data_IF_814555268583
#
_entry.id   IF_814555268583
#
_cell.length_a   1.000
_cell.length_b   1.000
_cell.length_c   1.000
_cell.angle_alpha   90.00
_cell.angle_beta   90.00
_cell.angle_gamma   90.00
#
_symmetry.space_group_name_H-M   'P 1'
#
loop_
_entity.id
_entity.type
_entity.pdbx_description
1 polymer ?
#
# COMPACT_ATOMS: atom_id res chain seq x y z
N UNK A 1 -66.77 -79.35 -16.88
CA UNK A 1 -66.77 -80.39 -16.62
C UNK A 1 -67.49 -81.56 -16.36
N UNK A 2 -68.38 -80.84 -15.24
CA UNK A 2 -69.37 -81.54 -14.18
C UNK A 2 -70.96 -81.14 -15.30
N UNK A 3 -71.45 -80.40 -15.87
CA UNK A 3 -72.56 -80.53 -16.66
C UNK A 3 -72.43 -81.73 -18.11
N UNK A 4 -71.12 -82.34 -18.31
CA UNK A 4 -71.14 -82.66 -19.34
C UNK A 4 -70.97 -84.53 -18.63
N UNK A 5 -70.00 -84.50 -17.82
CA UNK A 5 -70.60 -86.06 -16.89
C UNK A 5 -72.14 -85.79 -16.39
N UNK A 6 -72.88 -85.29 -15.97
CA UNK A 6 -74.12 -84.85 -15.41
C UNK A 6 -75.58 -85.35 -17.16
N UNK A 7 -74.40 -85.02 -18.30
CA UNK A 7 -75.37 -85.79 -19.28
C UNK A 7 -74.93 -86.82 -19.62
N UNK A 8 -73.97 -87.24 -19.75
CA UNK A 8 -73.18 -88.65 -19.88
C UNK A 8 -73.73 -89.41 -18.82
N UNK A 9 -74.19 -89.14 -17.35
CA UNK A 9 -74.79 -90.02 -16.39
C UNK A 9 -76.28 -90.06 -16.80
N UNK A 10 -76.92 -89.07 -17.21
CA UNK A 10 -78.47 -89.36 -17.41
C UNK A 10 -78.79 -89.70 -18.75
N UNK A 11 -77.60 -90.04 -19.83
CA UNK A 11 -78.14 -90.60 -20.95
C UNK A 11 -77.57 -92.16 -20.42
N UNK A 12 -76.68 -92.43 -19.70
CA UNK A 12 -76.63 -94.34 -18.94
C UNK A 12 -78.45 -94.66 -18.36
N UNK A 13 -78.48 -93.26 -17.11
CA UNK A 13 -79.67 -93.59 -16.68
C UNK A 13 -81.22 -94.00 -17.51
N UNK A 14 -81.17 -93.05 -18.51
CA UNK A 14 -82.35 -93.11 -19.40
C UNK A 14 -82.17 -94.70 -19.83
N UNK A 15 -81.45 -94.82 -20.63
CA UNK A 15 -81.35 -96.31 -21.22
C UNK A 15 -81.34 -97.54 -20.82
N UNK A 16 -81.14 -97.43 -19.19
CA UNK A 16 -81.42 -98.14 -18.13
C UNK A 16 -82.93 -98.09 -18.06
N UNK A 17 -83.38 -97.33 -17.69
CA UNK A 17 -85.19 -97.29 -17.56
C UNK A 17 -86.05 -97.73 -18.87
N UNK A 18 -85.05 -97.17 -20.37
CA UNK A 18 -86.01 -97.91 -21.28
C UNK A 18 -86.08 -99.31 -21.52
N UNK A 19 -85.35 -100.21 -21.15
CA UNK A 19 -85.44 -101.63 -21.41
C UNK A 19 -84.70 -101.97 -22.69
N UNK A 20 -83.61 -100.67 -23.42
CA UNK A 20 -83.16 -101.36 -24.45
C UNK A 20 -81.69 -102.08 -24.00
N UNK A 21 -81.38 -102.60 -24.29
CA UNK A 21 -80.22 -103.40 -23.91
C UNK A 21 -79.44 -103.02 -25.46
N UNK A 22 -79.57 -101.52 -25.83
CA UNK A 22 -77.96 -101.18 -26.96
C UNK A 22 -77.78 -99.80 -26.21
N UNK A 23 -76.90 -99.33 -25.58
CA UNK A 23 -76.49 -98.29 -24.93
C UNK A 23 -76.62 -97.36 -25.99
N UNK A 24 -77.11 -96.40 -25.90
CA UNK A 24 -76.88 -94.93 -27.16
C UNK A 24 -75.26 -94.46 -27.32
N UNK A 25 -74.29 -95.31 -27.67
CA UNK A 25 -73.26 -95.04 -27.25
C UNK A 25 -72.33 -94.15 -28.12
N UNK A 26 -73.49 -93.84 -29.29
CA UNK A 26 -72.62 -92.73 -30.02
C UNK A 26 -72.86 -91.53 -29.26
N UNK A 27 -74.17 -90.54 -28.50
CA UNK A 27 -74.17 -89.92 -27.60
C UNK A 27 -73.18 -90.00 -26.35
N UNK A 28 -72.70 -90.94 -26.08
CA UNK A 28 -71.45 -90.88 -24.69
C UNK A 28 -70.56 -90.95 -25.31
N UNK A 29 -70.41 -91.46 -26.32
CA UNK A 29 -68.93 -90.98 -27.06
C UNK A 29 -68.47 -89.28 -27.63
N UNK A 30 -69.78 -89.10 -28.02
CA UNK A 30 -69.87 -87.85 -28.61
C UNK A 30 -69.35 -86.74 -27.12
N UNK A 31 -70.19 -87.03 -26.12
CA UNK A 31 -70.04 -85.82 -25.08
C UNK A 31 -68.45 -86.13 -24.76
N UNK A 32 -67.89 -87.53 -24.14
CA UNK A 32 -66.48 -88.01 -23.94
C UNK A 32 -65.74 -86.84 -25.08
N UNK A 33 -65.81 -86.94 -26.23
CA UNK A 33 -64.68 -86.16 -26.89
C UNK A 33 -65.12 -84.76 -26.88
N UNK A 34 -66.17 -84.26 -26.09
CA UNK A 34 -66.25 -82.63 -25.82
C UNK A 34 -65.15 -82.65 -24.46
N UNK A 35 -65.51 -83.65 -23.49
CA UNK A 35 -64.79 -83.73 -22.27
C UNK A 35 -63.08 -83.64 -22.58
N UNK A 36 -62.89 -84.70 -23.48
CA UNK A 36 -61.38 -84.98 -24.23
C UNK A 36 -60.80 -83.06 -24.45
N UNK A 37 -61.58 -82.79 -25.62
CA UNK A 37 -61.17 -81.83 -26.29
C UNK A 37 -60.83 -80.39 -25.13
N UNK A 38 -62.01 -80.62 -23.75
CA UNK A 38 -61.69 -79.37 -22.89
C UNK A 38 -60.72 -79.59 -21.98
N UNK A 39 -60.45 -81.11 -21.89
CA UNK A 39 -59.17 -81.07 -20.61
C UNK A 39 -57.87 -81.05 -21.35
N UNK A 40 -57.85 -81.32 -22.57
CA UNK A 40 -56.82 -80.87 -24.37
C UNK A 40 -56.37 -79.30 -24.06
N UNK A 41 -57.54 -78.66 -24.07
CA UNK A 41 -57.63 -77.07 -23.52
C UNK A 41 -57.04 -76.86 -22.39
N UNK A 42 -57.69 -77.11 -21.28
CA UNK A 42 -56.57 -76.85 -20.25
C UNK A 42 -55.50 -76.98 -20.23
N UNK A 43 -54.70 -77.98 -20.38
CA UNK A 43 -53.54 -78.73 -20.59
C UNK A 43 -52.64 -77.84 -21.23
N UNK A 44 -53.03 -77.47 -22.96
CA UNK A 44 -52.54 -76.39 -23.38
C UNK A 44 -52.07 -75.03 -22.56
N UNK A 45 -53.38 -74.90 -21.92
CA UNK A 45 -53.27 -73.65 -20.95
C UNK A 45 -52.15 -73.18 -20.44
N UNK A 46 -52.21 -74.81 -19.47
CA UNK A 46 -51.16 -74.98 -18.36
C UNK A 46 -49.66 -74.96 -18.65
N UNK A 47 -49.57 -75.37 -19.68
CA UNK A 47 -48.13 -75.48 -20.21
C UNK A 47 -47.87 -73.85 -20.95
N UNK A 48 -48.61 -73.40 -21.30
CA UNK A 48 -48.46 -71.63 -21.54
C UNK A 48 -48.53 -71.02 -20.44
N UNK A 49 -49.03 -71.25 -19.12
CA UNK A 49 -48.93 -70.38 -18.07
C UNK A 49 -47.41 -70.88 -17.47
N UNK A 50 -47.19 -72.11 -17.44
CA UNK A 50 -46.12 -73.24 -17.04
C UNK A 50 -44.89 -72.59 -17.34
N UNK A 51 -44.84 -71.93 -19.03
CA UNK A 51 -43.53 -71.27 -19.34
C UNK A 51 -43.22 -69.73 -18.97
N UNK A 52 -44.43 -69.16 -19.44
CA UNK A 52 -44.61 -68.19 -18.20
C UNK A 52 -43.83 -67.50 -17.23
N UNK A 53 -44.50 -68.38 -16.21
CA UNK A 53 -43.98 -68.48 -15.23
C UNK A 53 -42.62 -68.77 -14.75
N UNK A 54 -42.15 -69.68 -15.85
CA UNK A 54 -40.45 -69.89 -15.61
C UNK A 54 -40.10 -69.16 -16.59
N UNK A 55 -40.16 -67.72 -17.31
CA UNK A 55 -39.47 -67.10 -18.27
C UNK A 55 -39.98 -65.35 -16.87
N UNK A 56 -40.92 -65.67 -16.13
CA UNK A 56 -40.72 -64.52 -14.89
C UNK A 56 -39.98 -64.88 -13.98
N UNK A 57 -39.93 -66.34 -13.53
CA UNK A 57 -38.62 -66.65 -12.39
C UNK A 57 -37.72 -66.50 -12.84
N UNK A 58 -36.74 -66.59 -14.26
CA UNK A 58 -35.52 -66.49 -14.96
C UNK A 58 -35.60 -64.53 -14.73
N UNK A 59 -36.20 -63.51 -15.05
CA UNK A 59 -35.94 -62.09 -14.71
C UNK A 59 -36.48 -61.58 -13.57
N UNK A 60 -37.01 -62.23 -12.48
CA UNK A 60 -37.05 -61.30 -11.82
C UNK A 60 -35.83 -60.88 -10.28
N UNK A 61 -35.04 -61.89 -10.83
CA UNK A 61 -33.38 -61.86 -9.77
C UNK A 61 -32.75 -60.57 -10.68
N UNK A 62 -32.44 -60.32 -11.86
CA UNK A 62 -32.08 -59.67 -12.54
C UNK A 62 -32.53 -58.25 -12.18
N UNK A 63 -33.96 -57.68 -12.56
CA UNK A 63 -34.49 -56.92 -11.59
C UNK A 63 -34.04 -56.14 -10.10
N UNK A 64 -34.35 -57.38 -9.60
CA UNK A 64 -34.03 -57.50 -7.94
C UNK A 64 -32.40 -56.85 -8.06
N UNK A 65 -31.44 -57.43 -8.31
CA UNK A 65 -29.97 -56.83 -8.98
C UNK A 65 -29.49 -55.20 -9.11
N UNK A 66 -30.45 -54.95 -10.44
CA UNK A 66 -30.49 -53.75 -10.87
C UNK A 66 -31.02 -52.65 -9.95
N UNK A 67 -32.29 -53.17 -9.24
CA UNK A 67 -32.65 -52.42 -8.17
C UNK A 67 -31.84 -51.96 -7.12
N UNK A 68 -31.03 -53.26 -6.37
CA UNK A 68 -30.54 -52.77 -5.28
C UNK A 68 -29.06 -52.40 -6.00
N UNK A 69 -28.28 -52.18 -7.40
CA UNK A 69 -27.14 -51.48 -8.37
C UNK A 69 -27.49 -50.08 -8.08
N UNK A 70 -28.92 -49.30 -8.21
CA UNK A 70 -29.44 -48.47 -8.14
C UNK A 70 -29.70 -47.75 -6.96
N UNK A 71 -30.34 -48.36 -6.34
CA UNK A 71 -30.00 -47.99 -4.75
C UNK A 71 -28.63 -47.90 -4.18
N UNK A 72 -27.82 -48.57 -4.34
CA UNK A 72 -26.39 -47.64 -3.85
C UNK A 72 -25.96 -46.68 -4.74
N UNK A 73 -26.12 -46.76 -5.48
CA UNK A 73 -25.56 -45.63 -6.41
C UNK A 73 -26.34 -43.85 -6.16
N UNK A 74 -27.80 -44.23 -5.77
CA UNK A 74 -28.37 -43.19 -5.21
C UNK A 74 -28.08 -42.77 -4.09
N UNK A 75 -27.46 -43.65 -3.24
CA UNK A 75 -26.71 -43.44 -1.68
C UNK A 75 -25.54 -42.72 -1.71
N UNK A 76 -24.69 -43.27 -2.60
CA UNK A 76 -23.34 -42.97 -3.44
C UNK A 76 -23.66 -41.23 -4.22
N UNK A 77 -24.54 -40.85 -4.28
CA UNK A 77 -24.82 -39.65 -5.25
C UNK A 77 -25.57 -38.53 -3.74
N UNK A 78 -25.89 -39.15 -3.05
CA UNK A 78 -26.80 -38.51 -1.60
C UNK A 78 -25.54 -38.04 -0.88
N UNK A 79 -24.42 -39.04 -0.70
CA UNK A 79 -23.00 -38.73 -0.10
C UNK A 79 -22.34 -37.46 -0.66
N UNK A 80 -22.06 -37.70 -2.15
CA UNK A 80 -21.07 -36.60 -2.91
C UNK A 80 -22.23 -35.49 -3.06
N UNK A 81 -23.68 -35.55 -3.00
CA UNK A 81 -24.21 -33.99 -2.64
C UNK A 81 -23.95 -33.65 -1.33
N UNK A 82 -24.00 -34.16 0.06
CA UNK A 82 -23.26 -33.30 0.81
C UNK A 82 -22.11 -32.66 1.11
N UNK A 83 -21.44 -33.89 0.39
CA UNK A 83 -19.53 -33.00 0.07
C UNK A 83 -19.87 -31.82 -0.91
N UNK A 84 -20.77 -32.02 -1.33
CA UNK A 84 -20.29 -30.35 -2.87
C UNK A 84 -21.21 -29.42 -1.43
N UNK A 85 -22.31 -29.62 -0.53
CA UNK A 85 -23.08 -28.69 -0.05
C UNK A 85 -21.82 -28.00 1.29
N UNK A 86 -21.47 -29.17 1.45
CA UNK A 86 -20.20 -28.70 2.99
C UNK A 86 -18.85 -27.92 2.04
N UNK A 87 -18.65 -28.34 1.12
CA UNK A 87 -17.64 -27.06 0.23
C UNK A 87 -18.33 -26.00 0.19
N UNK A 88 -19.45 -25.86 -0.71
CA UNK A 88 -20.30 -24.27 -0.69
C UNK A 88 -20.35 -23.44 0.71
N UNK A 89 -20.63 -24.26 1.53
CA UNK A 89 -20.50 -23.28 2.58
C UNK A 89 -19.19 -22.76 2.70
N UNK A 90 -17.99 -23.49 2.79
CA UNK A 90 -16.68 -23.53 3.18
C UNK A 90 -16.22 -22.20 2.24
N UNK A 91 -16.50 -22.42 0.59
CA UNK A 91 -16.34 -21.54 0.15
C UNK A 91 -16.81 -19.77 0.67
N UNK A 92 -18.14 -20.06 0.98
CA UNK A 92 -19.19 -18.93 1.17
C UNK A 92 -18.73 -18.39 1.99
N UNK A 93 -18.03 -19.12 3.20
CA UNK A 93 -17.35 -18.43 4.78
C UNK A 93 -15.68 -18.04 3.87
N UNK A 94 -14.60 -18.73 3.14
CA UNK A 94 -13.54 -17.89 2.84
C UNK A 94 -14.26 -16.25 1.48
N UNK A 95 -15.06 -16.36 0.94
CA UNK A 95 -15.74 -15.30 0.59
C UNK A 95 -15.88 -14.25 1.39
N UNK A 96 -16.49 -14.01 2.41
CA UNK A 96 -16.63 -13.44 3.80
C UNK A 96 -15.77 -12.90 4.36
N UNK A 97 -14.59 -13.85 4.27
CA UNK A 97 -13.36 -13.30 4.74
C UNK A 97 -12.64 -12.52 3.99
N UNK A 98 -12.28 -12.97 2.50
CA UNK A 98 -11.81 -12.16 1.77
C UNK A 98 -12.55 -10.91 1.62
N UNK A 99 -14.09 -10.67 1.93
CA UNK A 99 -14.78 -9.44 1.40
C UNK A 99 -14.14 -8.11 2.93
N UNK A 100 -14.16 -9.23 4.28
CA UNK A 100 -13.33 -8.40 5.65
C UNK A 100 -12.40 -7.82 4.78
N UNK A 101 -11.19 -8.83 3.94
CA UNK A 101 -9.83 -7.84 4.34
C UNK A 101 -9.21 -7.11 3.13
N UNK A 102 -11.09 -6.86 2.13
CA UNK A 102 -10.44 -5.92 1.31
C UNK A 102 -11.07 -4.95 1.90
N UNK A 103 -12.24 -4.64 2.77
CA UNK A 103 -12.52 -3.44 3.34
C UNK A 103 -11.47 -3.04 4.46
N UNK A 104 -10.06 -3.89 4.89
CA UNK A 104 -9.70 -3.59 6.09
C UNK A 104 -8.03 -2.88 4.96
N UNK A 105 -7.97 -3.18 3.52
CA UNK A 105 -7.15 -2.97 2.88
C UNK A 105 -7.35 -1.26 1.75
N UNK A 106 -8.50 -1.51 1.67
CA UNK A 106 -9.08 0.15 1.55
C UNK A 106 -9.02 1.50 2.65
N UNK A 107 -9.09 0.67 3.68
CA UNK A 107 -9.35 1.50 5.30
C UNK A 107 -7.68 1.62 4.98
N UNK A 108 -6.29 1.01 5.13
CA UNK A 108 -5.14 1.23 5.18
C UNK A 108 -4.80 2.48 3.83
N UNK A 109 -5.27 1.48 2.40
CA UNK A 109 -4.94 2.70 1.15
C UNK A 109 -5.50 3.86 1.57
N UNK A 110 -6.32 4.47 1.95
CA UNK A 110 -6.61 6.07 2.49
C UNK A 110 -6.17 6.40 3.80
N UNK A 111 -5.65 5.82 4.58
CA UNK A 111 -4.80 6.30 5.69
C UNK A 111 -3.61 6.50 4.84
N UNK A 112 -3.00 5.96 4.33
CA UNK A 112 -1.70 6.20 3.54
C UNK A 112 -1.92 7.51 2.51
N UNK A 113 -2.75 7.37 2.02
CA UNK A 113 -3.10 9.03 1.00
C UNK A 113 -3.48 9.84 1.88
N UNK A 114 -3.58 9.74 3.02
CA UNK A 114 -3.82 10.90 4.05
C UNK A 114 -1.99 10.89 5.00
N UNK A 115 -1.13 9.97 4.70
CA UNK A 115 0.42 10.46 5.40
C UNK A 115 0.89 10.94 4.10
N UNK A 116 0.83 10.53 2.83
CA UNK A 116 1.37 11.03 1.73
C UNK A 116 1.57 12.43 1.33
N UNK A 117 -0.54 12.76 1.51
CA UNK A 117 -0.83 14.18 1.63
C UNK A 117 0.44 14.80 2.58
N UNK A 118 -0.06 14.56 3.94
CA UNK A 118 0.80 14.81 4.96
C UNK A 118 2.13 15.29 4.98
N UNK A 119 3.14 13.85 4.16
CA UNK A 119 4.39 14.51 3.74
C UNK A 119 4.85 14.52 2.69
N UNK A 120 4.12 15.43 1.72
CA UNK A 120 4.22 16.44 0.57
C UNK A 120 4.09 17.75 1.56
N UNK A 121 3.55 17.85 2.12
CA UNK A 121 3.29 18.98 2.77
C UNK A 121 4.79 19.67 3.67
N UNK A 122 5.06 18.64 4.37
CA UNK A 122 6.08 18.59 5.23
C UNK A 122 7.30 18.36 4.19
N UNK A 123 7.65 18.38 2.97
CA UNK A 123 8.41 18.13 2.11
C UNK A 123 8.69 19.59 1.44
N UNK A 124 7.84 20.13 1.05
CA UNK A 124 7.56 21.51 0.91
C UNK A 124 7.85 22.74 1.84
N UNK A 125 7.51 22.40 3.24
CA UNK A 125 7.80 23.27 4.48
C UNK A 125 9.85 22.84 4.34
N UNK A 126 10.08 22.37 4.02
CA UNK A 126 11.41 22.04 4.30
C UNK A 126 12.07 22.60 3.28
N UNK A 127 11.96 22.05 2.01
CA UNK A 127 12.34 22.71 0.72
C UNK A 127 12.21 24.34 0.84
N UNK A 128 11.45 25.08 1.08
CA UNK A 128 10.79 26.19 1.95
C UNK A 128 12.18 26.92 2.96
N UNK A 129 12.24 25.98 3.55
CA UNK A 129 12.99 26.78 4.96
C UNK A 129 14.27 26.80 4.30
N UNK A 130 15.30 25.59 3.55
CA UNK A 130 16.30 25.42 3.30
C UNK A 130 16.87 26.66 2.24
N UNK A 131 15.24 27.11 1.18
CA UNK A 131 15.59 28.30 0.46
C UNK A 131 16.22 29.61 1.28
N UNK A 132 14.80 29.62 2.16
CA UNK A 132 15.38 31.09 2.98
C UNK A 132 16.89 30.88 3.95
N UNK A 133 17.14 29.87 4.61
CA UNK A 133 18.31 29.47 5.11
C UNK A 133 19.52 29.78 4.16
N UNK A 134 19.20 29.27 2.82
CA UNK A 134 20.65 30.01 1.72
C UNK A 134 20.41 31.06 1.64
N UNK A 135 18.96 32.23 1.32
CA UNK A 135 18.73 33.21 1.21
C UNK A 135 19.74 34.19 2.12
N UNK A 136 19.59 33.90 3.63
CA UNK A 136 20.01 34.60 4.93
C UNK A 136 21.58 34.82 4.84
N UNK A 137 22.18 33.36 4.79
CA UNK A 137 23.63 32.78 5.22
C UNK A 137 24.24 33.79 3.91
N UNK A 138 23.67 33.86 2.23
CA UNK A 138 24.25 35.24 1.57
C UNK A 138 24.42 36.41 1.98
N UNK A 139 23.15 36.92 2.40
CA UNK A 139 22.93 38.26 3.08
C UNK A 139 23.71 38.49 4.13
N UNK A 140 23.99 37.53 5.50
CA UNK A 140 24.74 37.90 6.26
C UNK A 140 26.50 37.98 5.57
N UNK A 141 27.11 37.24 4.28
CA UNK A 141 27.96 37.00 3.92
C UNK A 141 28.55 38.43 3.04
N UNK A 142 27.24 39.02 2.52
CA UNK A 142 27.24 40.20 1.88
C UNK A 142 27.65 41.37 3.19
N UNK A 143 26.59 41.61 4.05
CA UNK A 143 26.88 42.46 5.48
C UNK A 143 28.18 42.01 5.47
N UNK A 144 28.88 40.94 5.89
CA UNK A 144 30.36 40.73 6.59
C UNK A 144 31.35 41.31 5.55
N UNK A 145 30.99 40.86 4.02
CA UNK A 145 31.80 41.57 3.14
C UNK A 145 31.98 42.80 3.15
N UNK A 146 30.95 43.68 3.43
CA UNK A 146 30.81 45.20 3.63
C UNK A 146 31.26 45.85 4.44
N UNK A 147 31.11 45.01 5.69
CA UNK A 147 31.71 45.71 7.37
C UNK A 147 33.25 45.29 7.18
N UNK A 148 34.38 44.24 6.48
CA UNK A 148 35.43 44.27 6.30
C UNK A 148 35.91 45.22 5.78
N UNK A 149 35.17 45.70 4.54
CA UNK A 149 35.29 47.28 3.20
C UNK A 149 35.61 48.10 4.38
N UNK A 150 34.56 48.30 5.54
CA UNK A 150 34.72 49.89 5.67
C UNK A 150 35.77 49.43 6.50
N UNK A 151 35.96 48.76 7.41
CA UNK A 151 36.77 48.34 8.97
C UNK A 151 38.09 48.85 7.99
N UNK A 152 38.58 48.22 6.54
CA UNK A 152 39.58 47.94 6.07
C UNK A 152 40.46 49.44 5.36
N UNK A 153 39.17 50.41 5.49
CA UNK A 153 38.87 51.50 5.20
C UNK A 153 39.24 52.68 6.05
N UNK A 154 38.76 52.09 7.24
CA UNK A 154 38.96 52.99 8.44
C UNK A 154 40.42 53.04 8.96
N UNK A 155 40.68 51.80 8.70
CA UNK A 155 42.36 51.63 9.45
C UNK A 155 43.13 52.24 8.26
N UNK A 156 42.91 52.36 7.08
CA UNK A 156 43.80 52.81 6.07
C UNK A 156 43.84 54.76 5.89
N UNK A 157 42.89 55.20 6.03
CA UNK A 157 41.85 56.23 6.51
C UNK A 157 43.09 56.87 8.10
N UNK A 158 42.84 55.80 9.50
CA UNK A 158 43.86 55.78 10.34
C UNK A 158 45.65 55.82 10.17
N UNK A 159 45.62 55.07 9.51
CA UNK A 159 47.06 54.99 9.11
C UNK A 159 47.39 56.48 7.85
N UNK A 160 46.90 57.02 7.13
CA UNK A 160 47.04 58.26 6.66
C UNK A 160 47.41 58.83 7.88
N UNK A 161 46.98 59.44 8.15
CA UNK A 161 46.50 60.40 9.49
C UNK A 161 47.85 60.07 10.17
N UNK A 162 48.15 59.12 10.32
CA UNK A 162 49.90 58.55 11.66
C UNK A 162 50.75 59.13 11.02
N UNK A 163 50.84 58.53 9.68
CA UNK A 163 52.03 59.07 8.31
C UNK A 163 51.95 60.57 8.48
N UNK A 164 51.06 61.39 8.10
CA UNK A 164 50.61 62.73 8.00
C UNK A 164 51.43 63.60 9.42
N UNK A 165 50.62 63.13 10.61
CA UNK A 165 51.48 63.15 11.30
C UNK A 165 52.91 63.58 12.12
N UNK A 166 53.44 61.80 11.69
CA UNK A 166 55.12 61.27 11.36
C UNK A 166 55.49 62.57 10.35
N UNK A 167 55.00 63.06 9.43
CA UNK A 167 55.73 64.01 8.43
C UNK A 167 55.92 65.53 8.92
N UNK A 168 54.34 65.57 9.28
CA UNK A 168 54.21 66.93 10.18
C UNK A 168 55.59 67.22 11.80
N UNK A 169 55.96 66.16 12.40
CA UNK A 169 56.39 66.14 13.49
C UNK A 169 58.06 66.56 13.08
N UNK A 170 58.24 65.15 11.85
CA UNK A 170 59.86 65.55 11.28
C UNK A 170 59.99 67.00 10.55
N UNK A 171 59.31 67.73 10.02
CA UNK A 171 59.44 68.94 9.13
C UNK A 171 59.79 70.04 10.56
N UNK A 172 58.86 69.72 11.59
CA UNK A 172 59.38 70.85 12.91
C UNK A 172 60.16 70.70 13.56
N UNK A 173 60.70 69.19 13.09
CA UNK A 173 62.21 69.01 13.84
C UNK A 173 63.31 69.43 13.52
N UNK A 174 63.41 69.20 11.98
CA UNK A 174 64.03 69.48 11.42
C UNK A 174 64.43 70.87 11.29
N UNK A 175 63.35 71.65 11.22
CA UNK A 175 63.09 73.19 10.81
C UNK A 175 64.01 73.80 12.74
N UNK A 176 63.62 73.28 13.80
CA UNK A 176 64.27 73.78 14.43
C UNK A 176 65.35 73.26 14.95
N UNK A 177 65.97 72.15 13.95
CA UNK A 177 67.32 71.32 14.05
C UNK A 177 68.45 72.31 13.13
N UNK A 178 67.62 73.19 12.17
CA UNK A 178 68.40 74.19 11.95
C UNK A 178 68.33 75.66 12.32
N UNK A 179 67.98 75.85 13.63
CA UNK A 179 67.94 77.03 14.00
C UNK A 179 66.83 78.14 14.11
N UNK A 180 65.80 77.87 13.86
CA UNK A 180 64.36 78.78 13.60
C UNK A 180 63.41 77.95 15.34
N UNK A 181 63.84 78.97 16.29
CA UNK A 181 63.54 78.05 17.55
C UNK A 181 61.82 79.51 17.46
N UNK A 182 61.72 80.56 17.42
CA UNK A 182 60.35 81.39 16.85
C UNK A 182 59.05 80.88 16.54
N UNK A 183 58.12 80.41 17.17
CA UNK A 183 56.54 80.21 16.38
C UNK A 183 56.17 80.87 15.12
N UNK A 184 57.14 82.44 14.39
CA UNK A 184 56.68 82.92 13.45
C UNK A 184 57.43 82.67 12.65
N UNK A 185 58.61 82.53 12.41
CA UNK A 185 59.93 81.62 11.36
C UNK A 185 59.88 80.37 11.29
N UNK A 186 58.92 79.10 12.49
CA UNK A 186 58.61 77.99 12.55
C UNK A 186 57.15 78.06 11.40
N UNK A 187 56.24 78.93 11.72
CA UNK A 187 55.35 79.17 10.08
C UNK A 187 55.61 79.55 8.86
N UNK A 188 56.38 80.13 8.59
CA UNK A 188 57.10 80.14 7.52
C UNK A 188 57.90 79.12 6.68
N UNK A 189 58.27 78.32 7.56
CA UNK A 189 59.14 76.86 7.57
C UNK A 189 58.03 75.35 7.27
N UNK A 190 57.15 75.72 8.05
CA UNK A 190 56.51 74.57 7.90
C UNK A 190 55.44 74.78 6.47
N UNK A 191 55.05 73.33 6.01
CA UNK A 191 54.17 73.11 5.30
C UNK A 191 52.63 73.22 5.36
N UNK A 192 52.37 72.95 6.04
CA UNK A 192 50.96 72.25 6.84
C UNK A 192 50.43 72.87 7.37
N UNK A 193 50.70 74.69 7.31
CA UNK A 193 49.84 75.75 7.97
C UNK A 193 49.94 75.85 9.35
N UNK A 194 49.64 77.20 9.92
CA UNK A 194 49.90 77.79 11.32
C UNK A 194 49.32 76.76 12.11
N UNK A 195 48.08 76.26 12.18
CA UNK A 195 47.09 75.37 13.12
C UNK A 195 48.04 73.97 13.12
N UNK A 196 48.17 73.37 12.42
CA UNK A 196 48.77 72.12 12.09
C UNK A 196 50.07 72.09 13.40
N UNK A 197 50.88 73.04 12.66
CA UNK A 197 52.14 73.52 13.12
C UNK A 197 52.08 73.47 14.80
N UNK A 198 51.15 74.55 15.46
CA UNK A 198 51.11 74.25 16.81
C UNK A 198 50.57 73.18 17.64
N UNK A 199 49.70 72.22 16.87
CA UNK A 199 49.20 70.94 17.44
C UNK A 199 50.36 69.98 17.18
N UNK A 200 50.87 70.23 16.36
CA UNK A 200 52.60 69.09 16.44
C UNK A 200 53.16 70.02 17.20
N UNK A 201 53.38 71.01 17.64
CA UNK A 201 54.50 71.60 18.57
C UNK A 201 54.28 71.16 19.74
N UNK A 202 52.88 71.70 20.43
CA UNK A 202 52.26 71.08 21.85
C UNK A 202 52.64 69.50 21.88
N UNK A 203 52.21 68.43 20.72
CA UNK A 203 52.47 67.00 20.75
C UNK A 203 54.28 66.89 21.18
N UNK A 204 54.86 67.23 20.41
CA UNK A 204 56.03 67.37 20.77
C UNK A 204 56.63 67.64 21.62
N UNK A 205 56.25 68.60 22.65
CA UNK A 205 56.31 69.17 24.22
C UNK A 205 55.80 67.85 24.70
N UNK A 206 54.51 67.58 24.69
CA UNK A 206 53.96 66.34 25.54
C UNK A 206 54.47 65.04 25.28
N UNK A 207 55.18 64.35 24.33
CA UNK A 207 56.28 63.44 24.14
C UNK A 207 57.89 63.63 24.62
N UNK A 208 58.08 65.10 24.92
CA UNK A 208 59.58 65.65 25.81
C UNK A 208 60.52 66.03 24.72
N UNK A 209 60.03 65.66 23.06
CA UNK A 209 60.94 65.81 21.98
C UNK A 209 61.87 67.30 21.86
N UNK A 210 60.87 68.47 22.63
CA UNK A 210 61.16 69.91 22.33
C UNK A 210 60.69 69.94 23.63
N UNK A 211 61.41 71.56 24.03
CA UNK A 211 61.17 72.29 25.13
C UNK A 211 60.62 73.49 24.73
N UNK A 212 59.63 74.05 25.68
CA UNK A 212 59.52 75.50 25.33
C UNK A 212 59.86 76.29 26.32
N UNK A 213 60.62 77.70 26.05
CA UNK A 213 61.16 78.65 26.76
C UNK A 213 60.42 79.87 26.53
N UNK A 214 59.85 80.36 27.60
CA UNK A 214 59.35 81.81 27.84
C UNK A 214 60.54 82.27 28.55
N UNK A 215 60.46 83.66 27.27
CA UNK A 215 61.43 85.12 27.90
C UNK A 215 60.63 86.09 27.72
N UNK A 216 60.33 86.71 28.64
CA UNK A 216 59.11 87.78 28.55
C UNK A 216 57.39 87.71 27.58
N UNK A 217 57.54 88.22 26.97
CA UNK A 217 56.17 88.11 25.60
C UNK A 217 56.75 86.74 24.76
N UNK A 218 57.80 86.44 24.34
CA UNK A 218 58.35 85.69 23.70
C UNK A 218 58.58 84.36 23.57
N UNK A 219 58.10 83.56 22.77
CA UNK A 219 58.23 82.10 23.47
C UNK A 219 59.04 81.49 22.15
N UNK A 220 60.12 80.69 22.66
CA UNK A 220 60.92 79.56 21.91
C UNK A 220 60.39 78.06 21.70
N UNK A 221 61.17 77.61 21.08
CA UNK A 221 60.63 75.80 20.76
C UNK A 221 62.50 75.75 20.75
N UNK A 222 62.81 74.69 21.69
CA UNK A 222 63.76 73.78 21.28
C UNK A 222 64.12 72.53 21.31
N UNK A 223 64.62 71.70 20.80
CA UNK A 223 65.18 70.15 20.61
C UNK A 223 65.65 70.01 22.28
N UNK A 224 65.39 68.89 22.74
CA UNK A 224 65.89 68.55 23.96
C UNK A 224 66.51 67.57 23.71
N UNK A 225 67.92 68.50 24.54
CA UNK A 225 69.60 67.34 24.23
C UNK A 225 68.78 66.43 24.91
N UNK A 226 69.39 65.35 24.62
CA UNK A 226 69.57 63.80 25.06
C UNK A 226 70.30 63.66 26.33
#
# INVERSE_FOLDING_TARGET
>A
MRIILDKIRKTIENNNESGKNILDTDKITLELGKLDNKVNGISKELKGHSKTFKDLEEVLPEYFEDTEKNTKKIQELGNTLDKILKYIEQEKKIKEQQDLKIKELEKRINDLEEINKNWTVVKTWMDNRKTNEKINSEKLQLLETKFNGIEKYINTERYKKTIKRETDNEQVLSILKNGCSQPKDLVKNFKGGTKALYDTLKRLEKSSAIIRKKDGKQVFYELKQK
#
